data_IF_667499117787
#
_entry.id   IF_667499117787
#
_cell.length_a   1.000
_cell.length_b   1.000
_cell.length_c   1.000
_cell.angle_alpha   90.00
_cell.angle_beta   90.00
_cell.angle_gamma   90.00
#
_symmetry.space_group_name_H-M   'P 1'
#
loop_
_entity.id
_entity.type
_entity.pdbx_description
1 polymer ?
#
# COMPACT_ATOMS: atom_id res chain seq x y z
N UNK A 1 -32.27 -7.19 9.71
CA UNK A 1 -32.85 -8.26 10.09
C UNK A 1 -31.49 -9.22 10.12
N UNK A 2 -30.68 -9.81 10.32
CA UNK A 2 -29.57 -10.70 10.28
C UNK A 2 -30.12 -12.09 10.82
N UNK A 3 -30.77 -13.24 10.43
CA UNK A 3 -31.90 -13.98 11.25
C UNK A 3 -31.51 -15.16 10.45
N UNK A 4 -31.16 -15.88 9.65
CA UNK A 4 -31.36 -16.95 8.99
C UNK A 4 -29.81 -17.80 8.79
N UNK A 5 -28.88 -16.88 8.46
CA UNK A 5 -27.30 -17.38 7.95
C UNK A 5 -26.70 -18.27 8.73
N UNK A 6 -26.46 -17.88 10.41
CA UNK A 6 -25.91 -18.25 11.45
C UNK A 6 -26.60 -19.43 12.08
N UNK A 7 -27.55 -20.14 11.53
CA UNK A 7 -28.22 -21.48 12.20
C UNK A 7 -26.84 -22.58 11.21
N UNK A 8 -25.63 -23.06 12.03
CA UNK A 8 -25.08 -23.96 11.73
C UNK A 8 -23.13 -23.87 12.59
N UNK A 9 -23.15 -22.62 12.40
CA UNK A 9 -22.04 -22.05 12.94
C UNK A 9 -21.35 -22.41 14.08
N UNK A 10 -20.58 -23.57 14.22
CA UNK A 10 -19.86 -23.39 15.56
C UNK A 10 -19.86 -22.17 16.99
N UNK A 11 -19.80 -22.88 17.99
CA UNK A 11 -20.25 -21.23 18.84
C UNK A 11 -18.67 -21.18 19.47
N UNK A 12 -17.97 -21.50 18.89
CA UNK A 12 -16.33 -21.12 19.25
C UNK A 12 -15.96 -19.66 17.97
N UNK A 13 -16.48 -19.85 16.77
CA UNK A 13 -16.14 -19.23 15.75
C UNK A 13 -16.12 -17.69 15.98
N UNK A 14 -15.58 -17.09 15.45
CA UNK A 14 -15.66 -15.43 15.19
C UNK A 14 -16.33 -14.54 14.82
N UNK A 15 -17.63 -14.11 14.72
CA UNK A 15 -18.48 -13.06 13.51
C UNK A 15 -17.84 -12.02 13.23
N UNK A 16 -17.88 -11.84 12.09
CA UNK A 16 -17.59 -10.46 11.78
C UNK A 16 -18.42 -9.40 12.35
N UNK A 17 -17.86 -7.83 13.23
CA UNK A 17 -18.93 -6.99 14.00
C UNK A 17 -19.55 -6.10 12.45
N UNK A 18 -20.95 -6.34 12.08
CA UNK A 18 -21.56 -5.45 11.71
C UNK A 18 -21.18 -4.01 11.62
N UNK A 19 -20.37 -3.46 11.17
CA UNK A 19 -19.55 -2.05 11.19
C UNK A 19 -20.38 -1.27 9.98
N UNK A 20 -20.66 -0.08 10.62
CA UNK A 20 -21.19 1.12 9.63
C UNK A 20 -20.45 1.20 8.56
N UNK A 21 -20.08 1.16 7.52
CA UNK A 21 -19.27 2.24 6.27
C UNK A 21 -19.16 3.52 6.51
N UNK A 22 -20.04 4.07 6.87
CA UNK A 22 -20.31 5.81 7.22
C UNK A 22 -19.87 5.37 8.80
N UNK A 23 -18.76 6.64 8.93
CA UNK A 23 -18.39 6.75 10.16
C UNK A 23 -19.19 8.06 10.89
N UNK A 24 -19.71 8.73 10.04
CA UNK A 24 -20.76 10.19 10.50
C UNK A 24 -21.00 10.99 8.77
N UNK A 25 -22.44 11.26 9.43
CA UNK A 25 -23.08 12.17 8.61
C UNK A 25 -23.09 13.64 9.28
N UNK A 26 -22.72 14.52 7.93
CA UNK A 26 -22.59 16.30 8.21
C UNK A 26 -24.04 16.18 7.18
N UNK A 27 -25.19 16.35 7.32
CA UNK A 27 -26.20 16.98 6.71
C UNK A 27 -26.53 15.87 5.72
N UNK A 28 -26.56 16.16 4.09
CA UNK A 28 -26.72 15.28 3.24
C UNK A 28 -25.00 14.44 2.88
N UNK A 29 -23.81 15.09 4.00
CA UNK A 29 -22.69 14.26 3.24
C UNK A 29 -22.40 12.69 4.05
N UNK A 30 -22.11 11.50 3.58
CA UNK A 30 -21.71 10.56 4.70
C UNK A 30 -20.25 10.53 4.12
N UNK A 31 -19.73 10.77 5.95
CA UNK A 31 -18.24 10.45 5.35
C UNK A 31 -18.07 9.07 6.17
N UNK A 32 -17.30 8.39 5.03
CA UNK A 32 -16.95 7.08 5.15
C UNK A 32 -15.83 6.59 5.78
N UNK A 33 -15.58 5.58 6.83
CA UNK A 33 -14.44 5.33 7.10
C UNK A 33 -13.02 4.61 6.14
N UNK A 34 -13.20 4.64 5.10
CA UNK A 34 -12.05 4.50 4.04
C UNK A 34 -11.57 5.57 3.96
N UNK A 35 -12.49 6.77 3.88
CA UNK A 35 -12.17 7.93 3.41
C UNK A 35 -11.02 8.61 4.49
N UNK A 36 -11.63 8.43 6.13
CA UNK A 36 -10.84 8.74 6.67
C UNK A 36 -9.47 7.82 6.99
N UNK A 37 -10.04 6.82 6.60
CA UNK A 37 -8.56 5.74 6.87
C UNK A 37 -7.51 6.81 5.67
N UNK A 38 -7.61 6.57 4.69
CA UNK A 38 -6.76 7.62 3.77
C UNK A 38 -6.18 8.76 4.08
N UNK A 39 -7.06 9.70 4.53
CA UNK A 39 -7.08 11.18 4.87
C UNK A 39 -5.98 10.29 6.31
N UNK A 40 -5.89 9.70 7.24
CA UNK A 40 -5.12 9.64 8.19
C UNK A 40 -3.88 8.73 7.60
N UNK A 41 -3.57 8.28 6.66
CA UNK A 41 -2.93 7.59 5.36
C UNK A 41 -1.66 8.98 5.39
N UNK A 42 -2.66 9.79 4.78
CA UNK A 42 -1.59 10.80 4.88
C UNK A 42 -0.89 11.66 5.63
N UNK A 43 -1.50 11.99 6.83
CA UNK A 43 -1.23 12.68 8.09
C UNK A 43 -0.25 12.17 8.73
N UNK A 44 -0.60 10.68 9.05
CA UNK A 44 0.40 10.11 9.70
C UNK A 44 1.78 9.88 8.74
N UNK A 45 1.48 9.95 7.53
CA UNK A 45 2.60 9.92 6.62
C UNK A 45 3.48 11.13 6.52
N UNK A 46 2.98 12.51 6.49
CA UNK A 46 3.82 13.22 6.67
C UNK A 46 4.63 13.72 7.84
N UNK A 47 3.74 13.50 9.13
CA UNK A 47 4.17 13.85 10.30
C UNK A 47 5.34 12.69 10.56
N UNK A 48 5.85 11.21 9.72
CA UNK A 48 6.24 10.58 9.63
C UNK A 48 7.67 10.87 8.71
N UNK A 49 7.41 11.49 7.50
CA UNK A 49 8.46 12.12 6.57
C UNK A 49 9.34 13.31 7.27
N UNK A 50 8.58 14.33 8.10
CA UNK A 50 9.33 15.04 8.85
C UNK A 50 10.17 14.42 9.77
N UNK A 51 9.73 13.67 10.64
CA UNK A 51 10.46 12.82 11.69
C UNK A 51 12.08 11.73 10.97
N UNK A 52 11.80 11.84 9.73
CA UNK A 52 13.07 11.02 9.31
C UNK A 52 13.82 12.25 8.60
N UNK A 53 13.61 13.27 8.60
CA UNK A 53 14.45 14.58 7.91
C UNK A 53 15.28 14.97 9.35
N UNK A 54 15.61 14.48 10.82
CA UNK A 54 16.26 14.30 11.99
C UNK A 54 17.30 13.10 11.79
N UNK A 55 16.98 12.44 10.81
CA UNK A 55 18.11 10.82 10.70
C UNK A 55 19.08 11.22 9.19
N UNK A 56 19.69 10.29 9.71
CA UNK A 56 20.62 10.18 8.25
C UNK A 56 20.18 8.88 7.49
N UNK A 57 20.43 9.71 6.22
CA UNK A 57 21.44 10.59 5.20
C UNK A 57 20.85 12.49 5.00
N UNK A 58 19.55 12.75 6.08
CA UNK A 58 19.21 13.75 5.61
C UNK A 58 19.60 14.84 6.30
N UNK A 59 19.54 14.53 7.87
CA UNK A 59 20.12 15.25 8.44
C UNK A 59 22.04 16.14 7.95
N UNK A 60 21.76 16.90 8.11
CA UNK A 60 23.53 17.49 7.39
C UNK A 60 24.01 17.02 5.94
N UNK A 61 22.96 17.08 5.35
CA UNK A 61 23.78 17.00 4.04
C UNK A 61 23.26 18.78 3.17
N UNK A 62 24.44 18.36 2.02
CA UNK A 62 24.94 19.32 1.34
C UNK A 62 23.35 20.35 0.86
N UNK A 63 22.33 19.83 0.65
CA UNK A 63 20.73 20.29 0.05
C UNK A 63 19.97 19.23 1.03
N UNK A 64 19.69 20.40 1.88
CA UNK A 64 18.71 19.64 3.45
C UNK A 64 17.77 19.49 2.40
N UNK A 65 16.25 18.57 3.33
CA UNK A 65 15.16 18.33 3.22
C UNK A 65 15.15 19.22 4.30
N UNK A 66 13.63 20.43 3.72
CA UNK A 66 13.09 20.98 4.58
C UNK A 66 11.74 20.53 4.99
N UNK A 67 10.94 21.41 5.72
CA UNK A 67 9.24 20.98 6.05
C UNK A 67 8.84 21.36 4.76
N UNK A 68 9.04 22.35 4.21
CA UNK A 68 8.25 22.92 2.67
C UNK A 68 8.55 21.74 1.54
N UNK A 69 9.90 21.13 1.51
CA UNK A 69 10.23 20.33 0.54
C UNK A 69 9.00 19.20 0.48
N UNK A 70 8.74 18.90 1.67
CA UNK A 70 7.98 17.45 2.23
C UNK A 70 6.97 17.78 2.00
N UNK A 71 6.32 19.04 2.66
CA UNK A 71 4.54 19.46 1.68
C UNK A 71 4.71 19.62 0.35
N UNK A 72 5.55 20.55 -0.58
CA UNK A 72 6.14 20.37 -1.79
C UNK A 72 5.44 18.35 -2.49
N UNK A 73 6.18 17.58 -1.72
CA UNK A 73 6.17 16.07 -1.76
C UNK A 73 5.13 15.33 -1.83
N UNK A 74 4.69 15.82 -0.57
CA UNK A 74 2.92 15.18 -0.81
C UNK A 74 2.12 15.69 -1.83
N UNK A 75 1.86 17.12 -2.07
CA UNK A 75 0.89 17.53 -2.70
C UNK A 75 1.40 16.67 -3.91
N UNK A 76 2.59 16.62 -4.73
CA UNK A 76 3.00 15.58 -5.60
C UNK A 76 2.38 14.64 -5.44
N UNK A 77 2.55 13.70 -4.13
CA UNK A 77 1.74 12.24 -4.47
C UNK A 77 0.35 12.25 -4.47
N UNK A 78 -0.12 13.18 -3.32
CA UNK A 78 -1.53 13.25 -3.49
C UNK A 78 -2.25 13.22 -4.82
N UNK A 79 -1.60 14.33 -5.68
CA UNK A 79 -1.92 14.59 -7.47
C UNK A 79 -1.11 13.28 -7.66
N UNK A 80 -0.38 12.46 -7.77
CA UNK A 80 -0.33 11.68 -8.31
C UNK A 80 -1.65 9.81 -7.89
N UNK A 81 -1.75 10.14 -7.20
CA UNK A 81 -2.53 9.14 -6.31
C UNK A 81 -3.90 9.42 -7.28
N UNK A 82 -4.67 9.82 -7.52
CA UNK A 82 -5.85 10.72 -7.60
C UNK A 82 -5.55 10.73 -9.38
N UNK A 83 -4.60 11.13 -10.00
CA UNK A 83 -4.80 11.36 -11.06
C UNK A 83 -4.45 9.97 -12.24
N UNK A 84 -3.71 9.58 -11.40
CA UNK A 84 -3.14 7.60 -11.83
C UNK A 84 -3.90 6.88 -11.42
N UNK A 85 -4.90 7.37 -10.33
CA UNK A 85 -5.69 6.42 -9.83
C UNK A 85 -6.66 6.24 -10.71
N UNK A 86 -7.10 7.60 -11.32
CA UNK A 86 -8.84 8.11 -12.09
C UNK A 86 -8.22 7.11 -13.61
N UNK A 87 -7.41 7.83 -14.37
CA UNK A 87 -6.31 7.63 -15.21
C UNK A 87 -6.85 6.25 -15.57
N UNK A 88 -6.09 5.81 -14.52
CA UNK A 88 -5.70 4.26 -15.09
C UNK A 88 -6.96 3.36 -14.58
N UNK A 89 -8.11 3.84 -14.59
CA UNK A 89 -9.38 2.91 -14.21
C UNK A 89 -9.93 3.10 -15.33
N UNK A 90 -10.39 4.85 -15.48
CA UNK A 90 -10.90 4.93 -17.12
C UNK A 90 -10.53 4.36 -18.42
N UNK A 91 -8.81 4.13 -18.17
CA UNK A 91 -7.72 3.40 -19.47
C UNK A 91 -8.03 2.04 -19.10
N UNK A 92 -8.26 1.30 -18.17
CA UNK A 92 -7.75 -0.22 -18.01
C UNK A 92 -9.38 -1.05 -17.98
N UNK A 93 -9.89 -0.29 -17.18
CA UNK A 93 -11.73 -1.01 -16.54
C UNK A 93 -12.66 -0.59 -17.46
N UNK A 94 -12.73 0.67 -17.78
CA UNK A 94 -14.20 1.05 -19.06
C UNK A 94 -12.98 2.10 -19.97
N UNK A 95 -12.20 1.70 -20.81
CA UNK A 95 -12.03 2.42 -22.20
C UNK A 95 -12.99 3.03 -22.84
N UNK A 96 -14.05 2.19 -23.14
CA UNK A 96 -14.84 2.49 -24.50
C UNK A 96 -15.81 3.26 -23.72
N UNK A 97 -16.55 3.43 -22.26
CA UNK A 97 -17.25 4.24 -21.96
C UNK A 97 -16.61 5.45 -21.52
N UNK A 98 -15.52 5.71 -21.36
CA UNK A 98 -14.85 7.16 -21.26
C UNK A 98 -14.24 8.08 -22.45
N UNK A 99 -14.32 7.25 -23.47
CA UNK A 99 -13.95 7.70 -24.78
C UNK A 99 -15.02 8.50 -25.52
N UNK A 100 -16.57 7.85 -24.73
CA UNK A 100 -17.59 8.41 -25.48
C UNK A 100 -18.07 9.58 -24.06
N UNK A 101 -17.47 9.59 -22.92
CA UNK A 101 -18.04 9.98 -21.80
C UNK A 101 -16.57 10.77 -21.60
N UNK A 102 -15.91 11.79 -21.55
CA UNK A 102 -14.43 12.47 -21.57
C UNK A 102 -14.63 13.52 -20.86
N UNK A 103 -15.75 13.88 -20.28
CA UNK A 103 -16.01 14.43 -19.25
C UNK A 103 -16.01 13.95 -17.66
N UNK A 104 -16.19 13.04 -17.60
CA UNK A 104 -16.30 12.08 -16.38
C UNK A 104 -14.95 11.49 -15.86
N UNK A 105 -14.00 11.63 -16.96
CA UNK A 105 -12.56 11.14 -16.34
C UNK A 105 -12.17 11.78 -15.03
N UNK A 106 -12.45 13.90 -15.29
CA UNK A 106 -11.91 14.51 -14.46
C UNK A 106 -13.22 14.18 -12.72
N UNK A 107 -13.57 13.35 -12.56
CA UNK A 107 -14.81 13.70 -12.18
C UNK A 107 -14.54 11.94 -10.60
N UNK A 108 -13.69 12.38 -10.07
CA UNK A 108 -13.37 11.01 -8.93
C UNK A 108 -14.24 10.59 -8.00
N UNK A 109 -15.24 11.81 -7.51
CA UNK A 109 -15.77 11.46 -7.10
C UNK A 109 -17.25 10.50 -7.24
N UNK A 110 -17.47 10.47 -8.32
CA UNK A 110 -18.62 9.32 -8.96
C UNK A 110 -17.55 7.77 -8.83
N UNK A 111 -16.64 7.85 -7.84
CA UNK A 111 -15.89 6.14 -7.98
C UNK A 111 -14.98 5.91 -8.95
N UNK A 112 -14.27 4.63 -9.27
CA UNK A 112 -14.06 3.75 -10.14
C UNK A 112 -12.11 4.95 -10.19
N UNK A 113 -11.57 4.33 -9.46
CA UNK A 113 -10.31 4.66 -8.89
C UNK A 113 -9.41 3.04 -9.36
N UNK A 114 -8.04 2.55 -9.37
CA UNK A 114 -6.97 1.82 -10.08
C UNK A 114 -5.74 2.02 -9.01
N UNK A 115 -5.92 0.84 -8.13
CA UNK A 115 -4.47 0.58 -7.36
C UNK A 115 -2.91 0.91 -8.40
N UNK A 116 -3.08 0.33 -9.45
CA UNK A 116 -1.90 0.15 -10.44
C UNK A 116 -1.67 1.47 -11.03
N UNK A 117 -2.84 2.14 -11.07
CA UNK A 117 -3.01 3.49 -11.54
C UNK A 117 -2.36 4.39 -11.04
N UNK A 118 -2.95 4.19 -9.41
CA UNK A 118 -2.17 5.29 -8.50
C UNK A 118 -1.02 4.86 -8.17
N UNK A 119 -0.27 3.55 -8.03
CA UNK A 119 1.03 3.26 -7.85
C UNK A 119 1.85 4.31 -9.04
N UNK A 120 1.75 3.44 -10.63
CA UNK A 120 1.87 4.44 -11.61
C UNK A 120 2.22 5.93 -11.42
N UNK A 121 1.14 6.26 -10.73
CA UNK A 121 0.62 7.92 -10.60
C UNK A 121 1.78 8.63 -9.83
N UNK A 122 2.02 7.84 -9.05
CA UNK A 122 3.41 8.18 -7.42
C UNK A 122 4.08 8.07 -7.79
N UNK A 123 4.56 6.98 -8.58
CA UNK A 123 5.95 6.60 -9.23
C UNK A 123 6.61 8.19 -10.13
N UNK A 124 5.06 8.49 -10.83
CA UNK A 124 5.66 9.87 -11.72
C UNK A 124 6.19 10.98 -11.38
N UNK A 125 4.84 11.53 -10.42
CA UNK A 125 5.36 12.13 -9.49
C UNK A 125 6.80 12.09 -8.44
N UNK A 126 6.64 11.06 -8.26
CA UNK A 126 8.45 11.50 -7.30
C UNK A 126 9.20 11.54 -8.70
N UNK A 127 9.33 10.60 -10.16
CA UNK A 127 10.42 11.22 -10.83
C UNK A 127 10.28 12.77 -11.23
N UNK A 128 8.92 13.46 -11.36
CA UNK A 128 9.02 14.71 -11.89
C UNK A 128 9.31 15.90 -10.82
N UNK A 129 9.14 15.38 -9.14
CA UNK A 129 9.45 15.86 -7.98
C UNK A 129 10.71 15.76 -8.15
N UNK A 130 11.27 14.98 -8.35
CA UNK A 130 13.17 14.67 -7.95
C UNK A 130 13.79 15.50 -9.47
N UNK A 131 13.00 15.31 -10.55
CA UNK A 131 13.70 16.60 -11.51
C UNK A 131 13.62 17.72 -11.65
N UNK A 132 12.52 18.16 -10.80
CA UNK A 132 12.28 20.12 -10.82
C UNK A 132 12.50 20.19 -9.50
N UNK A 133 13.78 19.17 -8.59
CA UNK A 133 14.24 20.18 -7.88
C UNK A 133 16.03 19.24 -7.62
N UNK A 134 15.95 18.68 -9.21
CA UNK A 134 17.39 18.13 -9.19
C UNK A 134 18.12 17.22 -8.38
N UNK A 135 17.25 16.69 -7.80
CA UNK A 135 17.53 15.41 -6.96
C UNK A 135 17.40 14.20 -7.81
N UNK A 136 18.26 13.04 -7.07
CA UNK A 136 17.82 11.92 -7.81
C UNK A 136 16.87 11.41 -7.30
N UNK A 137 16.24 10.28 -8.17
CA UNK A 137 14.68 9.39 -8.19
C UNK A 137 15.16 8.66 -6.62
N UNK A 138 16.12 8.00 -6.75
CA UNK A 138 15.87 6.74 -6.03
C UNK A 138 16.13 7.56 -4.30
N UNK A 139 16.59 8.72 -4.26
CA UNK A 139 16.82 9.78 -3.27
C UNK A 139 15.40 9.66 -2.47
N UNK A 140 15.00 10.36 -3.74
CA UNK A 140 13.32 11.22 -2.97
C UNK A 140 12.38 9.42 -2.62
N UNK A 141 12.41 8.26 -3.28
CA UNK A 141 11.70 7.12 -3.07
C UNK A 141 12.16 6.85 -1.76
N UNK A 142 13.57 6.64 -1.54
CA UNK A 142 14.26 6.20 0.14
C UNK A 142 13.63 7.25 1.04
N UNK A 143 13.36 8.11 0.65
CA UNK A 143 12.45 9.28 1.61
C UNK A 143 11.28 8.86 2.09
N UNK A 144 10.00 8.50 1.03
CA UNK A 144 8.94 8.07 1.31
C UNK A 144 8.55 6.15 1.66
N UNK A 145 9.51 5.23 1.02
CA UNK A 145 9.40 3.73 1.23
C UNK A 145 8.88 3.65 2.50
N UNK A 146 9.71 3.45 3.64
CA UNK A 146 9.25 3.57 5.33
C UNK A 146 8.26 3.76 5.15
N UNK A 147 7.50 4.81 4.99
CA UNK A 147 6.20 5.53 5.17
C UNK A 147 5.36 4.51 5.05
N UNK A 148 5.54 4.37 3.64
CA UNK A 148 4.30 3.55 2.34
C UNK A 148 3.52 2.46 3.42
N UNK A 149 4.18 1.47 4.06
CA UNK A 149 3.14 0.46 4.52
C UNK A 149 2.43 1.37 5.95
N UNK A 150 2.58 2.01 6.34
CA UNK A 150 1.57 2.77 7.39
C UNK A 150 0.46 3.15 6.54
N UNK A 151 0.01 3.22 5.25
CA UNK A 151 -0.72 3.24 4.67
C UNK A 151 -1.10 2.42 3.85
N UNK A 152 -0.65 1.23 3.28
CA UNK A 152 -1.48 0.46 3.28
C UNK A 152 -2.00 -0.39 4.19
N UNK A 153 -1.41 -0.66 5.23
CA UNK A 153 -2.09 -1.06 6.95
C UNK A 153 -3.57 -0.14 7.22
N UNK A 154 -3.31 1.10 7.00
CA UNK A 154 -4.62 1.45 7.05
C UNK A 154 -5.82 1.57 6.35
N UNK A 155 -5.31 1.00 4.84
CA UNK A 155 -6.26 0.70 4.05
C UNK A 155 -6.54 -0.46 4.08
N UNK A 156 -6.09 -1.29 4.58
CA UNK A 156 -6.73 -2.76 4.95
C UNK A 156 -7.45 -2.54 6.14
N UNK A 157 -7.46 -1.71 6.93
CA UNK A 157 -8.34 -1.45 8.21
C UNK A 157 -9.57 -0.89 7.43
N UNK A 158 -9.48 -0.09 6.59
CA UNK A 158 -10.67 0.66 5.94
C UNK A 158 -11.49 -0.51 5.21
N UNK A 159 -10.74 -1.75 4.36
CA UNK A 159 -11.32 -2.69 3.94
C UNK A 159 -12.13 -3.75 4.87
N UNK A 160 -11.34 -4.21 6.04
CA UNK A 160 -11.75 -4.88 7.39
C UNK A 160 -12.85 -4.13 7.47
N UNK A 161 -13.26 -2.83 8.11
CA UNK A 161 -14.48 -2.06 8.54
C UNK A 161 -15.29 -2.54 7.46
N UNK A 162 -14.92 -2.07 6.12
CA UNK A 162 -16.11 -2.37 5.05
C UNK A 162 -16.54 -3.76 4.67
N UNK A 163 -15.95 -4.84 5.65
CA UNK A 163 -16.53 -6.07 5.01
C UNK A 163 -15.97 -6.81 4.09
N UNK A 164 -14.53 -6.25 3.23
CA UNK A 164 -14.49 -6.47 1.58
C UNK A 164 -12.82 -7.41 1.81
N UNK A 165 -12.78 -8.17 1.00
CA UNK A 165 -11.74 -8.45 0.48
C UNK A 165 -11.05 -9.66 1.60
N UNK A 166 -12.03 -10.59 2.20
CA UNK A 166 -11.80 -11.51 2.84
C UNK A 166 -11.12 -12.76 2.17
N UNK A 167 -10.77 -13.30 3.23
CA UNK A 167 -9.61 -14.57 2.94
C UNK A 167 -10.56 -16.18 2.49
N UNK A 168 -9.92 -17.14 1.89
CA UNK A 168 -10.17 -18.28 2.23
C UNK A 168 -11.74 -18.85 2.90
N UNK A 169 -11.44 -19.75 3.05
CA UNK A 169 -12.41 -20.69 3.73
C UNK A 169 -11.26 -21.04 4.22
N UNK A 170 -11.87 -21.17 6.20
CA UNK A 170 -10.49 -21.55 7.31
C UNK A 170 -11.26 -22.32 7.80
N UNK A 171 -9.89 -23.75 8.42
CA UNK A 171 -10.57 -24.47 9.71
C UNK A 171 -11.16 -23.94 10.38
N UNK A 172 -12.71 -24.42 11.28
CA UNK A 172 -13.60 -23.75 12.36
C UNK A 172 -12.48 -23.77 13.42
N UNK A 173 -11.65 -24.56 14.18
CA UNK A 173 -10.48 -24.80 15.11
C UNK A 173 -9.72 -23.74 15.03
N UNK A 174 -9.52 -22.71 13.91
CA UNK A 174 -8.71 -21.75 14.13
C UNK A 174 -9.00 -20.74 15.17
N UNK A 175 -8.90 -19.96 15.69
CA UNK A 175 -8.53 -19.29 16.90
C UNK A 175 -9.87 -17.99 16.80
N UNK A 176 -8.99 -17.70 15.86
CA UNK A 176 -9.10 -16.03 14.26
C UNK A 176 -10.03 -16.22 13.27
N UNK A 177 -10.37 -17.63 13.12
CA UNK A 177 -11.61 -17.86 11.89
C UNK A 177 -12.57 -17.08 11.97
N UNK A 178 -13.23 -16.56 11.00
CA UNK A 178 -14.04 -15.36 11.21
C UNK A 178 -15.39 -15.32 10.11
N UNK A 179 -16.97 -15.69 10.11
CA UNK A 179 -17.63 -15.71 9.61
C UNK A 179 -18.17 -13.76 9.24
N UNK A 180 -17.82 -13.93 7.90
CA UNK A 180 -18.40 -12.67 7.46
C UNK A 180 -19.94 -12.83 6.61
N UNK A 181 -20.53 -12.24 7.75
CA UNK A 181 -22.39 -12.62 7.15
C UNK A 181 -22.93 -12.00 6.21
N UNK A 182 -22.23 -10.99 5.25
CA UNK A 182 -22.88 -10.54 4.54
C UNK A 182 -22.54 -11.08 3.47
N UNK A 183 -21.80 -11.95 3.37
CA UNK A 183 -20.89 -13.03 2.54
C UNK A 183 -21.44 -14.59 2.48
N UNK A 184 -21.43 -15.08 3.48
CA UNK A 184 -21.73 -16.55 3.55
C UNK A 184 -21.39 -17.01 5.46
N UNK A 185 -21.98 -18.22 5.26
CA UNK A 185 -21.88 -18.62 7.02
C UNK A 185 -20.45 -19.69 6.94
N UNK A 186 -19.94 -19.54 6.00
CA UNK A 186 -18.46 -19.84 6.29
C UNK A 186 -17.25 -19.39 6.82
N UNK A 187 -16.61 -19.72 7.90
CA UNK A 187 -15.54 -19.49 8.93
C UNK A 187 -14.87 -19.20 7.49
N UNK A 188 -13.92 -17.97 7.73
CA UNK A 188 -12.86 -17.48 6.57
C UNK A 188 -11.69 -16.74 7.33
N UNK A 189 -10.48 -16.96 6.62
CA UNK A 189 -9.22 -16.26 7.26
C UNK A 189 -9.44 -14.69 7.12
N UNK A 190 -9.28 -13.74 8.26
CA UNK A 190 -9.83 -12.43 7.98
C UNK A 190 -8.33 -11.94 7.79
N UNK A 191 -7.99 -11.68 6.18
CA UNK A 191 -6.95 -11.58 5.32
C UNK A 191 -6.63 -10.12 5.30
N UNK A 192 -7.36 -9.35 5.71
CA UNK A 192 -7.11 -7.94 5.48
C UNK A 192 -6.04 -7.76 6.93
N UNK A 193 -6.60 -8.31 7.93
CA UNK A 193 -5.67 -8.09 9.39
C UNK A 193 -3.90 -8.76 9.18
N UNK A 194 -4.05 -9.78 8.56
CA UNK A 194 -3.10 -10.58 7.98
C UNK A 194 -2.02 -9.19 7.25
N UNK A 195 -2.66 -9.03 6.54
CA UNK A 195 -2.17 -7.67 5.62
C UNK A 195 -1.52 -6.02 6.22
N UNK A 196 -2.68 -6.12 7.36
CA UNK A 196 -2.66 -5.05 8.05
C UNK A 196 -1.10 -5.36 9.09
N UNK A 197 -1.28 -6.59 10.16
CA UNK A 197 0.28 -7.43 10.76
C UNK A 197 1.49 -6.86 9.44
N UNK A 198 1.38 -7.72 8.62
CA UNK A 198 2.62 -8.01 7.43
C UNK A 198 3.05 -7.15 6.41
N UNK A 199 2.37 -6.59 5.84
CA UNK A 199 2.75 -5.44 5.00
C UNK A 199 2.05 -3.93 5.84
N UNK A 200 1.75 -3.71 6.89
CA UNK A 200 1.32 -2.61 7.56
C UNK A 200 2.78 -2.56 8.14
N UNK A 201 2.29 -3.66 9.63
CA UNK A 201 2.88 -2.95 10.64
C UNK A 201 4.64 -3.55 10.83
N UNK A 202 4.66 -4.72 10.05
CA UNK A 202 5.96 -5.46 10.38
C UNK A 202 6.94 -5.28 9.16
N UNK A 203 6.56 -4.59 7.88
CA UNK A 203 7.23 -3.68 6.95
C UNK A 203 7.44 -2.89 7.70
N UNK A 204 6.81 -1.70 7.76
CA UNK A 204 7.24 -0.53 8.87
C UNK A 204 8.03 -0.60 9.56
N UNK A 205 8.28 -1.23 10.72
CA UNK A 205 9.11 -1.66 11.64
C UNK A 205 10.56 -2.12 10.61
N UNK A 206 10.46 -2.79 10.42
CA UNK A 206 12.01 -3.42 9.45
C UNK A 206 12.78 -1.87 8.66
N UNK A 207 11.69 -1.52 8.00
CA UNK A 207 12.29 -0.77 6.73
C UNK A 207 12.85 0.69 7.82
N UNK A 208 11.50 1.04 8.87
CA UNK A 208 12.15 2.19 9.72
C UNK A 208 13.43 2.07 10.38
N UNK A 209 13.65 0.66 10.71
CA UNK A 209 14.66 -0.02 11.22
C UNK A 209 16.04 0.09 10.82
N UNK A 210 15.72 -0.15 9.57
CA UNK A 210 16.41 -0.41 8.02
C UNK A 210 17.20 1.24 8.18
N UNK A 211 16.11 2.10 7.91
CA UNK A 211 16.23 3.52 7.21
C UNK A 211 17.27 4.70 8.40
N UNK A 212 17.00 4.00 9.47
CA UNK A 212 18.29 5.01 10.77
C UNK A 212 19.76 4.16 10.12
N UNK A 213 19.70 3.04 9.87
CA UNK A 213 21.71 2.97 9.58
C UNK A 213 21.94 4.15 8.26
N UNK A 214 21.43 4.61 7.60
CA UNK A 214 21.34 5.39 6.78
C UNK A 214 21.80 4.96 5.50
N UNK A 215 21.57 3.36 4.66
CA UNK A 215 21.73 3.34 3.34
C UNK A 215 22.17 3.61 2.93
N UNK A 216 23.07 2.92 1.66
CA UNK A 216 22.89 3.88 0.09
C UNK A 216 21.50 4.06 -0.78
N UNK A 217 21.54 5.02 -1.54
CA UNK A 217 20.20 5.47 -1.96
C UNK A 217 20.04 4.31 -3.38
N UNK A 218 18.57 3.85 -3.10
CA UNK A 218 18.55 2.65 -3.62
C UNK A 218 17.70 1.47 -2.90
N UNK A 219 18.86 1.40 -1.59
CA UNK A 219 18.76 0.79 -0.86
C UNK A 219 17.01 0.34 -0.04
N UNK A 220 16.90 1.26 0.37
CA UNK A 220 15.49 1.43 1.19
C UNK A 220 14.20 0.68 0.25
N UNK A 221 14.33 0.98 -1.46
CA UNK A 221 13.62 0.89 -2.06
C UNK A 221 13.71 -0.53 -2.51
N UNK A 222 14.38 -1.16 -2.78
CA UNK A 222 15.11 -2.05 -3.30
C UNK A 222 14.72 -3.09 -1.70
N UNK A 223 14.71 -2.92 -1.04
CA UNK A 223 14.32 -3.96 0.37
C UNK A 223 12.72 -3.35 0.77
N UNK A 224 11.71 -2.80 0.47
CA UNK A 224 10.19 -2.37 0.40
C UNK A 224 9.72 -3.07 -0.73
N UNK A 225 10.31 -3.35 -1.50
CA UNK A 225 10.46 -3.80 -2.63
C UNK A 225 10.35 -5.76 -2.32
N UNK A 226 11.16 -5.82 -2.00
CA UNK A 226 11.10 -7.64 -1.72
C UNK A 226 10.84 -7.60 -0.57
N UNK A 227 10.60 -6.77 0.46
CA UNK A 227 9.56 -6.96 1.49
C UNK A 227 7.85 -7.35 1.91
N UNK A 228 7.45 -6.49 1.18
CA UNK A 228 6.56 -6.34 0.19
C UNK A 228 5.86 -7.42 -0.71
N UNK A 229 6.99 -8.03 -1.63
CA UNK A 229 6.40 -8.81 -2.34
C UNK A 229 6.55 -9.93 -1.92
N UNK A 230 7.31 -10.35 -0.49
CA UNK A 230 7.57 -11.66 0.16
C UNK A 230 5.94 -11.76 1.00
N UNK A 231 5.59 -10.68 1.68
CA UNK A 231 4.47 -10.36 3.15
C UNK A 231 3.18 -10.67 1.78
N UNK A 232 3.15 -9.78 0.89
CA UNK A 232 2.46 -9.91 0.01
C UNK A 232 1.94 -11.12 -1.07
N UNK A 233 3.13 -12.55 -1.40
CA UNK A 233 2.82 -13.61 -1.68
C UNK A 233 2.74 -14.50 -1.03
N UNK A 234 3.29 -14.37 0.33
CA UNK A 234 2.73 -15.02 1.67
C UNK A 234 0.95 -15.00 1.69
N UNK A 235 0.14 -13.40 2.27
CA UNK A 235 -1.18 -13.27 2.70
C UNK A 235 -1.99 -13.80 1.10
N UNK A 236 -1.33 -13.76 0.02
CA UNK A 236 -1.91 -14.27 -0.97
C UNK A 236 -2.72 -15.61 -0.89
N UNK A 237 -1.51 -16.22 0.15
CA UNK A 237 -1.94 -17.71 0.15
C UNK A 237 -3.24 -18.14 1.27
N UNK A 238 -3.66 -17.34 1.83
CA UNK A 238 -4.66 -16.86 2.56
C UNK A 238 -5.96 -15.97 2.08
N UNK A 239 -5.72 -15.14 0.75
CA UNK A 239 -6.27 -14.80 0.67
C UNK A 239 -7.75 -15.05 -0.73
N UNK A 240 -9.00 -14.93 -0.95
CA UNK A 240 -10.23 -15.54 -1.74
C UNK A 240 -9.42 -14.68 -2.91
N UNK A 241 -8.87 -15.19 -3.91
CA UNK A 241 -8.85 -15.03 -5.12
C UNK A 241 -9.88 -13.85 -6.10
N UNK A 242 -9.84 -13.25 -7.15
CA UNK A 242 -10.45 -12.26 -7.83
C UNK A 242 -10.94 -13.32 -8.47
N UNK A 243 -12.49 -13.31 -8.98
CA UNK A 243 -13.41 -14.41 -9.06
C UNK A 243 -13.24 -14.55 -10.37
N UNK A 244 -12.93 -13.19 -11.32
CA UNK A 244 -12.96 -13.55 -12.79
C UNK A 244 -11.50 -13.96 -13.43
N UNK A 245 -10.14 -14.05 -12.16
CA UNK A 245 -8.89 -14.44 -12.60
C UNK A 245 -8.68 -15.99 -12.20
N UNK A 246 -9.55 -16.45 -10.86
CA UNK A 246 -8.74 -17.56 -10.34
C UNK A 246 -7.79 -17.57 -10.32
N UNK A 247 -7.15 -19.19 -9.80
CA UNK A 247 -5.40 -19.86 -10.03
C UNK A 247 -5.04 -19.82 -11.34
N UNK A 248 -3.77 -19.02 -11.59
CA UNK A 248 -3.54 -18.94 -13.04
C UNK A 248 -2.05 -20.65 -12.99
N UNK A 249 -1.24 -20.61 -14.18
CA UNK A 249 -0.17 -21.50 -14.04
C UNK A 249 0.65 -21.43 -13.02
N UNK A 250 0.56 -22.88 -12.41
CA UNK A 250 1.57 -23.45 -11.23
C UNK A 250 0.41 -23.21 -10.21
N UNK A 251 -0.70 -22.65 -9.83
CA UNK A 251 -1.46 -22.55 -9.34
C UNK A 251 -1.75 -21.48 -8.27
N UNK A 252 -0.58 -20.38 -9.21
CA UNK A 252 -0.49 -18.90 -8.55
C UNK A 252 -1.87 -18.02 -8.42
N UNK A 253 -1.68 -17.42 -7.49
CA UNK A 253 -2.54 -16.07 -8.22
C UNK A 253 -2.11 -14.82 -9.08
N UNK A 254 -3.00 -14.27 -9.02
CA UNK A 254 -2.18 -13.40 -10.22
C UNK A 254 -1.18 -12.21 -9.56
N UNK A 255 -1.79 -11.97 -8.57
CA UNK A 255 -0.72 -11.11 -7.07
C UNK A 255 0.43 -11.83 -7.04
N UNK A 256 0.27 -13.19 -6.43
CA UNK A 256 1.42 -14.09 -6.26
C UNK A 256 2.60 -13.71 -7.43
N UNK A 257 1.77 -13.90 -8.78
CA UNK A 257 2.93 -13.90 -10.11
C UNK A 257 3.07 -12.47 -10.18
N UNK A 258 2.87 -11.32 -10.00
CA UNK A 258 3.31 -10.15 -10.03
C UNK A 258 4.42 -9.79 -8.96
N UNK A 259 4.34 -10.62 -7.76
CA UNK A 259 5.19 -10.37 -6.47
C UNK A 259 6.84 -11.15 -7.27
N UNK A 260 6.16 -12.07 -7.81
CA UNK A 260 7.94 -12.54 -8.08
C UNK A 260 8.92 -11.54 -9.23
N UNK A 261 8.54 -10.85 -10.33
CA UNK A 261 9.08 -9.94 -10.99
C UNK A 261 9.69 -8.96 -9.57
N UNK A 262 8.64 -8.35 -8.73
CA UNK A 262 8.88 -7.60 -7.94
C UNK A 262 9.96 -7.94 -6.75
N UNK A 263 10.07 -8.78 -6.19
CA UNK A 263 11.24 -9.26 -5.48
C UNK A 263 12.41 -9.58 -5.71
N UNK A 264 12.50 -9.81 -7.69
CA UNK A 264 13.35 -10.38 -8.08
C UNK A 264 13.93 -9.02 -8.50
N UNK A 265 13.46 -7.89 -8.66
CA UNK A 265 13.86 -6.57 -9.40
C UNK A 265 14.34 -5.96 -8.19
N UNK A 266 13.64 -5.71 -6.89
CA UNK A 266 13.90 -5.56 -5.54
C UNK A 266 15.35 -5.91 -4.70
N UNK A 267 15.32 -7.10 -5.04
CA UNK A 267 17.02 -7.92 -4.90
C UNK A 267 17.95 -7.06 -5.26
N UNK A 268 17.72 -7.05 -6.53
CA UNK A 268 18.92 -6.79 -7.91
C UNK A 268 19.13 -5.25 -7.67
N UNK A 269 17.90 -4.55 -7.40
CA UNK A 269 18.21 -2.98 -7.03
C UNK A 269 18.99 -2.70 -5.38
N UNK A 270 18.46 -3.71 -4.55
CA UNK A 270 18.97 -3.75 -3.21
C UNK A 270 20.30 -3.98 -2.99
N UNK A 271 21.08 -4.58 -4.05
CA UNK A 271 22.24 -5.05 -4.47
C UNK A 271 22.96 -4.40 -5.23
N UNK A 272 22.69 -3.85 -6.03
CA UNK A 272 23.62 -2.81 -6.52
C UNK A 272 23.36 -1.58 -6.26
N UNK A 273 22.42 -0.95 -5.39
CA UNK A 273 22.78 0.10 -4.58
C UNK A 273 23.74 -0.28 -3.45
N UNK A 274 23.76 -1.14 -2.29
CA UNK A 274 25.17 -1.66 -1.60
C UNK A 274 26.30 -1.28 -2.07
N UNK A 275 26.46 -2.31 -3.52
CA UNK A 275 28.07 -2.34 -3.79
C UNK A 275 28.28 -1.20 -3.93
N UNK A 276 27.43 0.00 -4.42
CA UNK A 276 27.63 1.44 -4.51
C UNK A 276 28.09 1.97 -3.72
N UNK A 277 27.21 2.16 -2.79
CA UNK A 277 27.57 2.95 -1.84
C UNK A 277 28.94 2.39 -0.71
N UNK A 278 29.69 1.13 -1.02
CA UNK A 278 30.86 0.26 -0.81
C UNK A 278 32.11 0.90 -1.40
N UNK A 279 31.35 0.97 -2.72
CA UNK A 279 32.92 1.36 -3.75
C UNK A 279 32.94 2.96 -3.13
N UNK A 280 32.12 3.87 -2.63
CA UNK A 280 32.39 5.42 -2.38
C UNK A 280 32.79 5.40 -1.20
N UNK A 281 32.68 4.41 0.06
CA UNK A 281 33.51 4.49 1.33
C UNK A 281 34.41 4.46 0.93
N UNK A 282 34.82 2.84 0.46
CA UNK A 282 36.47 2.63 -0.25
C UNK A 282 37.49 3.72 -1.08
N UNK A 283 37.41 4.64 -1.42
CA UNK A 283 37.59 5.75 -2.34
C UNK A 283 37.85 6.66 -1.51
N UNK A 284 37.78 6.84 0.02
CA UNK A 284 38.33 8.05 0.66
C UNK A 284 39.28 7.53 2.07
N UNK A 285 39.70 5.76 2.16
CA UNK A 285 39.94 5.68 2.75
C UNK A 285 41.81 5.26 2.28
N UNK A 286 42.23 5.85 0.78
CA UNK A 286 43.29 5.25 0.15
C UNK A 286 43.77 6.43 -0.36
N UNK A 287 43.13 8.24 0.11
CA UNK A 287 43.66 8.85 0.15
C UNK A 287 44.48 10.03 1.05
#
# INVERSE_FOLDING_TARGET
>A
MVGPILAGVPTLVLTFPDFDPVAFRLGPLAVHWYGIMYLLSFVVGYWLLLRRLTHRPYAGSAEPWTPALVSDLMVFIVVGVIAGGRLGYCLFYKPVYYATHPWEVVAPWDGGMSFHGGALGVALALLLFARGRRRHFLQVADLLVPVVPVGLGLGRIGNFINGELWGRPADPSLPWAMVFPRVDAVPRHPSQLYEVLLEGVLLFVLLWAYARRGPAAGALSGAFLVGYGVFRFVVETFREPDDFLGLLGLGLSMGQWLCLPMIAGGAALWWWARRRGRAASGGVAGG
#
